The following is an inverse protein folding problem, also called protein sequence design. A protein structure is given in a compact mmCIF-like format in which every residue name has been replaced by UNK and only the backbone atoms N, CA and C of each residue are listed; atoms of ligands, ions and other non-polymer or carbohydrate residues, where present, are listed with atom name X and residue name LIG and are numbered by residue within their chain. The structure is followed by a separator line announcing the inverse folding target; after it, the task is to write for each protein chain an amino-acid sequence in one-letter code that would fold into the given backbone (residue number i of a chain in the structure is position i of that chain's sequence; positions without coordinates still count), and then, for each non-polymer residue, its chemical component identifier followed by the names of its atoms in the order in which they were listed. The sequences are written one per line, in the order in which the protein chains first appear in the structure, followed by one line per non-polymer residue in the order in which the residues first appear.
data_IF_590932532509
#
_entry.id   IF_590932532509
#
_cell.length_a   1.000
_cell.length_b   1.000
_cell.length_c   1.000
_cell.angle_alpha   90.00
_cell.angle_beta   90.00
_cell.angle_gamma   90.00
#
_symmetry.space_group_name_H-M   'P 1'
#
loop_
_entity.id
_entity.type
_entity.pdbx_description
1 polymer ?
#
# COMPACT_ATOMS: atom_id res chain seq x y z
N UNK A 1 -1.25 7.66 -6.60
CA UNK A 1 -1.73 8.23 -7.23
C UNK A 1 -2.79 7.47 -8.16
N UNK A 2 -3.76 8.22 -8.41
CA UNK A 2 -5.30 7.57 -9.62
C UNK A 2 -4.38 7.73 -11.04
N UNK A 3 -4.60 6.42 -11.28
CA UNK A 3 -4.02 5.97 -12.93
C UNK A 3 -5.00 6.75 -13.75
N UNK A 4 -4.43 7.08 -14.85
CA UNK A 4 -5.31 7.47 -16.03
C UNK A 4 -5.95 6.21 -16.93
N UNK A 5 -6.81 6.15 -16.99
CA UNK A 5 -7.38 5.31 -18.84
C UNK A 5 -8.35 4.04 -17.91
N UNK A 6 -7.92 2.79 -18.65
CA UNK A 6 -8.94 1.80 -18.38
C UNK A 6 -8.35 0.78 -17.98
N UNK A 7 -8.58 -0.30 -16.97
CA UNK A 7 -8.35 -1.53 -16.94
C UNK A 7 -8.20 -2.29 -18.12
N UNK A 8 -6.89 -3.24 -18.31
CA UNK A 8 -7.01 -4.54 -19.48
C UNK A 8 -7.82 -5.71 -19.05
N UNK A 9 -8.52 -5.59 -17.96
CA UNK A 9 -9.21 -6.65 -17.54
C UNK A 9 -10.55 -7.52 -18.57
N UNK A 10 -10.71 -8.75 -18.46
CA UNK A 10 -12.09 -9.21 -18.97
C UNK A 10 -13.17 -9.25 -18.15
N UNK A 11 -12.78 -8.95 -17.61
CA UNK A 11 -14.32 -9.26 -16.11
C UNK A 11 -14.94 -10.53 -16.21
N UNK A 12 -14.05 -11.54 -16.04
CA UNK A 12 -13.75 -13.03 -15.67
C UNK A 12 -12.82 -13.19 -15.24
N UNK A 13 -11.53 -12.77 -15.45
CA UNK A 13 -10.58 -13.03 -14.53
C UNK A 13 -9.74 -11.70 -14.13
N UNK A 14 -9.99 -10.72 -14.62
CA UNK A 14 -9.72 -9.54 -13.97
C UNK A 14 -10.64 -8.57 -14.31
N UNK A 15 -11.25 -7.29 -13.28
CA UNK A 15 -11.79 -6.31 -13.49
C UNK A 15 -11.41 -5.66 -14.88
N UNK A 16 -12.50 -4.86 -15.84
CA UNK A 16 -12.13 -4.04 -16.57
C UNK A 16 -12.93 -2.66 -16.71
N UNK A 17 -13.16 -1.83 -17.29
CA UNK A 17 -13.58 -0.34 -16.76
C UNK A 17 -12.39 0.90 -16.60
N UNK A 18 -12.68 1.59 -15.89
CA UNK A 18 -11.80 3.20 -16.09
C UNK A 18 -11.44 2.62 -14.42
N UNK A 19 -10.25 2.93 -14.24
CA UNK A 19 -9.74 3.45 -13.05
C UNK A 19 -10.01 4.20 -12.29
N UNK A 20 -11.33 3.85 -11.52
CA UNK A 20 -11.85 4.80 -10.84
C UNK A 20 -11.54 4.80 -9.20
N UNK A 21 -10.45 3.98 -8.54
CA UNK A 21 -10.22 3.79 -7.04
C UNK A 21 -10.66 2.67 -6.60
N UNK A 22 -11.49 1.69 -7.03
CA UNK A 22 -12.31 0.64 -6.62
C UNK A 22 -10.91 0.02 -5.91
N UNK A 23 -10.00 -0.07 -7.04
CA UNK A 23 -8.72 -1.07 -6.38
C UNK A 23 -7.51 -0.50 -6.27
N UNK A 24 -6.56 -1.21 -5.43
CA UNK A 24 -5.02 -0.75 -5.18
C UNK A 24 -4.29 -0.30 -6.30
N UNK A 25 -4.87 -1.52 -7.05
CA UNK A 25 -4.14 -1.16 -8.55
C UNK A 25 -4.52 -0.03 -9.69
N UNK A 26 -5.42 0.16 -8.91
CA UNK A 26 -6.34 1.77 -9.73
C UNK A 26 -4.79 2.27 -9.57
N UNK A 27 -4.43 2.22 -8.58
CA UNK A 27 -3.43 3.32 -8.02
C UNK A 27 -1.52 3.31 -8.40
N UNK A 28 -1.18 3.98 -8.62
CA UNK A 28 0.53 4.05 -8.65
C UNK A 28 1.22 4.83 -7.81
N UNK A 29 1.78 4.22 -7.27
CA UNK A 29 3.30 5.29 -6.39
C UNK A 29 4.05 5.91 -7.71
N UNK A 30 4.27 6.86 -7.09
CA UNK A 30 5.36 8.13 -7.64
C UNK A 30 6.49 8.71 -6.64
N UNK A 31 7.41 8.50 -7.02
CA UNK A 31 8.58 8.89 -6.00
C UNK A 31 8.45 10.11 -6.00
N UNK A 32 9.12 10.74 -4.88
CA UNK A 32 8.92 12.09 -4.52
C UNK A 32 7.21 12.61 -5.04
N UNK A 33 5.90 12.35 -4.85
CA UNK A 33 4.51 13.06 -5.05
C UNK A 33 3.99 13.38 -3.22
N UNK A 34 4.80 12.44 -2.72
CA UNK A 34 4.19 12.74 -1.30
C UNK A 34 5.56 11.93 -0.16
N UNK A 35 5.05 12.01 1.12
CA UNK A 35 5.50 11.41 2.13
C UNK A 35 5.87 10.07 2.50
N UNK A 36 4.96 9.34 1.50
CA UNK A 36 5.00 8.08 1.78
C UNK A 36 5.51 6.82 0.80
N UNK A 37 6.40 5.93 1.02
CA UNK A 37 6.90 4.85 0.21
C UNK A 37 6.17 4.50 -1.02
N UNK A 38 6.33 2.89 -1.49
CA UNK A 38 5.71 2.24 -2.57
C UNK A 38 4.53 1.61 -1.53
N UNK A 39 4.70 0.66 -0.30
CA UNK A 39 4.02 0.46 0.66
C UNK A 39 3.30 0.68 1.41
N UNK A 40 2.94 2.10 1.03
CA UNK A 40 1.63 3.05 1.71
C UNK A 40 2.31 3.38 3.12
N UNK A 41 3.52 3.24 3.60
CA UNK A 41 4.30 3.36 5.30
C UNK A 41 5.56 4.52 5.26
N UNK A 42 5.45 4.84 6.06
CA UNK A 42 6.68 6.13 6.49
C UNK A 42 7.46 6.00 7.70
N UNK A 43 8.38 6.55 7.91
CA UNK A 43 9.18 6.65 9.13
C UNK A 43 8.85 8.08 9.75
N UNK A 44 8.41 7.51 11.19
CA UNK A 44 8.47 9.19 12.18
C UNK A 44 8.27 8.91 13.22
N UNK A 45 8.21 10.05 14.44
CA UNK A 45 8.18 10.00 15.27
C UNK A 45 7.05 9.84 16.18
N UNK A 46 6.26 8.94 16.82
CA UNK A 46 4.91 8.80 17.33
C UNK A 46 5.30 9.22 19.14
N UNK A 47 4.19 9.34 19.25
CA UNK A 47 4.43 9.31 20.86
C UNK A 47 5.29 8.29 21.84
N UNK A 48 4.68 6.76 20.95
CA UNK A 48 5.39 5.96 21.95
C UNK A 48 6.96 5.39 21.26
N UNK A 49 7.23 6.17 20.19
CA UNK A 49 8.21 5.95 19.85
C UNK A 49 9.13 7.07 19.72
N UNK A 50 9.43 7.72 20.49
CA UNK A 50 10.44 8.89 20.43
C UNK A 50 11.63 8.95 19.30
N UNK A 51 12.16 8.51 19.02
CA UNK A 51 12.97 7.90 18.00
C UNK A 51 12.99 7.85 16.80
N UNK A 52 11.85 7.61 16.54
CA UNK A 52 10.80 7.16 15.63
C UNK A 52 10.76 5.87 15.36
N UNK A 53 9.63 5.11 14.11
CA UNK A 53 9.54 4.32 13.98
C UNK A 53 8.65 3.86 12.36
N UNK A 54 8.87 2.55 11.61
CA UNK A 54 8.17 2.76 10.53
C UNK A 54 6.67 2.47 10.85
N UNK A 55 5.39 3.15 10.40
CA UNK A 55 4.36 2.87 10.19
C UNK A 55 3.61 2.84 9.09
N UNK A 56 2.49 2.08 8.76
CA UNK A 56 1.74 2.36 7.68
C UNK A 56 0.35 3.18 7.94
N UNK A 57 0.20 4.64 7.04
CA UNK A 57 -1.26 5.18 6.84
C UNK A 57 -2.39 4.56 6.11
N UNK A 58 -3.16 4.37 7.20
CA UNK A 58 -4.92 4.11 6.68
C UNK A 58 -5.58 5.78 6.73
N UNK A 59 -6.34 6.26 5.99
CA UNK A 59 -7.02 7.35 5.86
C UNK A 59 -8.49 6.91 5.39
N UNK A 60 -9.47 7.98 5.55
CA UNK A 60 -10.70 8.11 5.10
C UNK A 60 -10.58 7.95 3.81
N UNK A 61 -10.09 8.59 2.79
CA UNK A 61 -10.13 8.49 1.75
C UNK A 61 -9.45 7.42 1.16
N UNK A 62 -8.60 6.50 1.61
CA UNK A 62 -7.99 5.18 1.59
C UNK A 62 -7.95 4.54 2.68
N UNK A 63 -8.98 3.73 2.68
CA UNK A 63 -9.18 3.04 3.67
C UNK A 63 -8.59 1.49 3.43
N UNK A 64 -7.56 1.13 3.00
CA UNK A 64 -7.24 0.20 2.12
C UNK A 64 -6.05 -0.51 3.62
N UNK A 65 -5.80 -1.77 3.69
CA UNK A 65 -4.85 -2.33 3.98
C UNK A 65 -4.03 -2.54 3.09
N UNK A 66 -2.47 -1.79 3.10
CA UNK A 66 -1.51 -2.07 2.19
C UNK A 66 -1.07 -3.77 2.24
N UNK A 67 -0.80 -4.45 1.12
CA UNK A 67 -0.61 -5.53 0.60
C UNK A 67 1.12 -5.45 0.87
N UNK A 68 1.77 -4.38 0.51
CA UNK A 68 3.08 -4.69 0.75
C UNK A 68 3.18 -4.63 2.58
N UNK A 69 4.50 -5.34 2.82
CA UNK A 69 4.64 -5.73 4.02
C UNK A 69 6.46 -5.13 3.94
N UNK A 70 6.91 -4.60 4.56
CA UNK A 70 7.82 -3.58 5.00
C UNK A 70 8.50 -4.84 6.70
N UNK A 71 9.91 -5.36 6.41
CA UNK A 71 10.32 -5.77 7.48
C UNK A 71 10.88 -6.76 7.38
N UNK A 72 11.50 -7.92 8.36
CA UNK A 72 11.95 -9.08 8.33
C UNK A 72 11.21 -9.99 9.03
N UNK A 73 10.70 -11.00 8.79
CA UNK A 73 9.52 -12.08 9.99
C UNK A 73 10.69 -12.79 10.67
N UNK A 74 10.18 -13.06 11.47
CA UNK A 74 11.31 -13.75 12.68
C UNK A 74 10.73 -15.17 12.38
N UNK A 75 12.24 -15.65 12.08
CA UNK A 75 12.10 -17.49 11.63
C UNK A 75 10.98 -18.33 12.52
N UNK A 76 10.61 -17.63 14.16
CA UNK A 76 9.81 -18.46 14.82
C UNK A 76 8.33 -18.56 14.06
N UNK A 77 7.89 -17.45 13.44
CA UNK A 77 6.72 -17.64 12.23
C UNK A 77 6.70 -18.52 11.47
N UNK A 78 7.90 -19.31 10.44
CA UNK A 78 8.37 -20.40 9.56
C UNK A 78 7.73 -21.74 10.11
N UNK A 79 6.41 -21.95 9.21
CA UNK A 79 5.85 -23.39 9.21
C UNK A 79 6.68 -23.87 8.56
N UNK A 80 6.56 -25.08 9.03
CA UNK A 80 7.30 -26.67 8.88
C UNK A 80 8.72 -26.88 8.90
N UNK A 81 9.05 -26.13 10.07
CA UNK A 81 10.68 -26.63 10.37
C UNK A 81 11.09 -28.09 10.99
#
# INVERSE_FOLDING_TARGET
QLRSGSRGGDDSTAPSGTYDGTYIQDYEWVDGLGDLDECNGRYGVTPEYPNGTYYYVITADFPVIPNCFTGTPNDDFQIGN
#
